data_IF_659782676561
#
_entry.id   IF_659782676561
#
_cell.length_a   1.000
_cell.length_b   1.000
_cell.length_c   1.000
_cell.angle_alpha   90.00
_cell.angle_beta   90.00
_cell.angle_gamma   90.00
#
_symmetry.space_group_name_H-M   'P 1'
#
loop_
_entity.id
_entity.type
_entity.pdbx_description
1 polymer ?
#
# COMPACT_ATOMS: atom_id res chain seq x y z
N UNK A 1 -16.57 -67.03 24.06
CA UNK A 1 -16.60 -65.59 23.95
C UNK A 1 -17.08 -64.83 22.45
N UNK A 2 -18.25 -65.32 22.02
CA UNK A 2 -18.22 -64.82 20.36
C UNK A 2 -19.60 -63.79 20.29
N UNK A 3 -20.64 -64.11 21.26
CA UNK A 3 -21.44 -63.07 20.96
C UNK A 3 -21.05 -61.50 21.64
N UNK A 4 -20.10 -60.97 22.18
CA UNK A 4 -19.20 -60.11 22.25
C UNK A 4 -18.60 -59.20 21.26
N UNK A 5 -18.05 -60.38 20.13
CA UNK A 5 -17.92 -60.13 19.13
C UNK A 5 -18.86 -60.15 17.68
N UNK A 6 -19.72 -60.20 18.18
CA UNK A 6 -21.30 -60.19 17.16
C UNK A 6 -21.36 -58.64 17.52
N UNK A 7 -21.61 -58.20 18.74
CA UNK A 7 -22.00 -57.04 19.10
C UNK A 7 -21.32 -55.47 18.80
N UNK A 8 -19.55 -56.22 18.80
CA UNK A 8 -18.46 -55.21 18.23
C UNK A 8 -19.04 -55.15 16.39
N UNK A 9 -19.00 -56.26 15.72
CA UNK A 9 -19.33 -55.94 14.28
C UNK A 9 -21.14 -55.63 14.22
N UNK A 10 -21.96 -55.55 15.24
CA UNK A 10 -22.84 -54.96 14.77
C UNK A 10 -22.75 -53.60 15.05
N UNK A 11 -21.96 -52.69 16.23
CA UNK A 11 -21.82 -51.45 16.67
C UNK A 11 -21.11 -50.75 15.57
N UNK A 12 -20.16 -51.46 14.50
CA UNK A 12 -19.40 -51.06 13.62
C UNK A 12 -20.14 -51.27 12.16
N UNK A 13 -21.28 -51.96 12.10
CA UNK A 13 -22.18 -52.04 11.19
C UNK A 13 -23.14 -50.52 11.00
N UNK A 14 -23.46 -50.23 12.15
CA UNK A 14 -24.46 -49.04 12.77
C UNK A 14 -23.98 -47.92 12.04
N UNK A 15 -22.36 -47.65 12.65
CA UNK A 15 -21.97 -46.60 12.76
C UNK A 15 -21.15 -46.12 11.10
N UNK A 16 -21.05 -47.06 10.55
CA UNK A 16 -20.93 -47.06 8.98
C UNK A 16 -22.32 -47.08 8.21
N UNK A 17 -23.52 -46.82 8.69
CA UNK A 17 -24.35 -46.54 8.36
C UNK A 17 -24.62 -45.26 8.53
N UNK A 18 -24.53 -44.89 9.34
CA UNK A 18 -24.57 -43.43 9.86
C UNK A 18 -23.98 -42.45 9.54
N UNK A 19 -22.24 -42.99 8.82
CA UNK A 19 -21.52 -42.59 8.12
C UNK A 19 -21.91 -42.39 6.61
N UNK A 20 -22.80 -43.59 6.15
CA UNK A 20 -23.07 -43.85 4.51
C UNK A 20 -24.73 -42.83 4.34
N UNK A 21 -25.43 -42.35 5.69
CA UNK A 21 -26.14 -40.98 5.34
C UNK A 21 -25.86 -39.84 5.45
N UNK A 22 -24.37 -39.99 5.98
CA UNK A 22 -23.79 -38.45 5.36
C UNK A 22 -23.25 -37.79 3.82
N UNK A 23 -23.50 -38.90 3.42
CA UNK A 23 -23.08 -38.66 1.72
C UNK A 23 -23.90 -38.19 0.53
N UNK A 24 -25.16 -37.88 0.77
CA UNK A 24 -26.75 -37.40 0.25
C UNK A 24 -26.49 -36.40 0.15
N UNK A 25 -26.39 -35.96 -1.44
CA UNK A 25 -26.30 -35.23 -2.29
C UNK A 25 -26.82 -33.70 -1.87
N UNK A 26 -26.60 -32.65 -1.35
CA UNK A 26 -27.55 -31.57 -0.63
C UNK A 26 -28.13 -30.75 -1.71
N UNK A 27 -29.65 -31.34 -3.17
CA UNK A 27 -30.41 -30.79 -3.53
C UNK A 27 -31.20 -30.09 -2.05
N UNK A 28 -31.92 -29.02 -2.32
CA UNK A 28 -32.90 -28.44 -1.36
C UNK A 28 -32.12 -27.56 -0.18
N UNK A 29 -31.43 -26.45 0.00
CA UNK A 29 -31.73 -25.38 1.44
C UNK A 29 -33.26 -25.37 1.70
N UNK A 30 -33.62 -26.42 2.57
CA UNK A 30 -34.85 -25.26 2.92
C UNK A 30 -34.25 -23.92 4.35
N UNK A 31 -34.78 -23.14 4.02
CA UNK A 31 -34.55 -21.82 4.87
C UNK A 31 -34.55 -22.09 6.20
N UNK A 32 -33.67 -22.00 7.13
CA UNK A 32 -33.97 -22.51 8.67
C UNK A 32 -34.66 -21.31 9.11
N UNK A 33 -35.54 -21.98 10.04
CA UNK A 33 -36.59 -20.92 10.78
C UNK A 33 -35.70 -20.31 11.83
N UNK A 34 -35.71 -18.94 11.88
CA UNK A 34 -35.13 -18.02 12.32
C UNK A 34 -34.66 -16.52 11.43
N UNK A 35 -34.40 -16.63 9.92
CA UNK A 35 -34.12 -15.77 9.10
C UNK A 35 -35.62 -14.43 9.12
N UNK A 36 -36.44 -14.81 10.09
CA UNK A 36 -37.77 -13.54 9.73
C UNK A 36 -37.30 -12.83 11.01
N UNK A 37 -36.50 -13.33 11.77
CA UNK A 37 -36.63 -12.92 13.21
C UNK A 37 -35.88 -11.04 13.61
N UNK A 38 -34.90 -11.16 12.59
CA UNK A 38 -33.77 -10.01 12.23
C UNK A 38 -34.41 -9.14 11.38
N UNK A 39 -35.14 -9.43 10.49
CA UNK A 39 -35.60 -8.59 9.50
C UNK A 39 -34.66 -8.27 8.39
N UNK A 40 -35.53 -8.95 7.20
CA UNK A 40 -35.28 -8.58 5.52
C UNK A 40 -34.93 -7.57 5.06
N UNK A 41 -34.28 -6.52 5.84
CA UNK A 41 -34.77 -5.09 5.27
C UNK A 41 -33.74 -4.77 3.73
N UNK A 42 -35.19 -4.00 2.87
CA UNK A 42 -35.08 -3.64 2.01
C UNK A 42 -33.89 -3.02 1.29
N UNK A 43 -33.67 -3.90 0.03
CA UNK A 43 -32.31 -3.39 -0.63
C UNK A 43 -32.71 -2.22 -1.79
N UNK A 44 -33.28 -1.82 -1.87
CA UNK A 44 -34.11 -0.55 -2.37
C UNK A 44 -34.23 -1.37 -4.19
N UNK A 45 -34.37 -1.73 -4.43
CA UNK A 45 -34.52 -2.32 -5.71
C UNK A 45 -36.20 -2.71 -6.55
N UNK A 46 -35.92 -2.04 -8.19
CA UNK A 46 -37.37 -3.09 -8.76
C UNK A 46 -37.23 -4.45 -9.34
N UNK A 47 -37.31 -5.41 -8.59
CA UNK A 47 -37.19 -6.90 -8.64
C UNK A 47 -38.24 -7.55 -9.55
N UNK A 48 -39.36 -6.89 -9.23
CA UNK A 48 -40.91 -7.93 -9.90
C UNK A 48 -40.63 -6.62 -11.37
N UNK A 49 -40.52 -4.81 -11.03
CA UNK A 49 -40.90 -4.21 -11.62
C UNK A 49 -40.26 -4.09 -13.63
N UNK A 50 -38.44 -4.24 -13.02
CA UNK A 50 -37.51 -3.90 -13.68
C UNK A 50 -37.44 -5.01 -14.82
N UNK A 51 -38.55 -5.81 -15.33
CA UNK A 51 -38.24 -6.77 -16.70
C UNK A 51 -39.62 -7.18 -17.32
N UNK A 52 -39.61 -6.50 -18.69
CA UNK A 52 -41.46 -7.08 -19.04
C UNK A 52 -41.84 -8.30 -19.93
N UNK A 53 -41.19 -9.97 -18.79
CA UNK A 53 -41.87 -11.20 -18.72
C UNK A 53 -41.50 -11.78 -17.38
N UNK A 54 -42.89 -11.46 -16.79
CA UNK A 54 -42.69 -12.76 -15.69
C UNK A 54 -42.29 -13.77 -15.73
N UNK A 55 -41.57 -14.71 -15.87
CA UNK A 55 -41.63 -16.05 -16.54
C UNK A 55 -42.15 -17.72 -15.71
N UNK A 56 -42.87 -18.07 -16.81
CA UNK A 56 -43.84 -18.94 -16.82
C UNK A 56 -43.78 -20.13 -15.96
N UNK A 57 -43.62 -20.14 -14.77
CA UNK A 57 -42.90 -21.17 -14.10
C UNK A 57 -41.16 -21.06 -14.02
N UNK A 58 -40.88 -22.25 -13.17
CA UNK A 58 -38.97 -22.43 -12.27
C UNK A 58 -38.55 -22.17 -13.92
N UNK A 59 -37.93 -20.85 -13.82
CA UNK A 59 -37.00 -20.92 -14.72
C UNK A 59 -35.72 -20.60 -14.32
N UNK A 60 -34.87 -20.81 -14.18
CA UNK A 60 -33.35 -20.52 -13.52
C UNK A 60 -32.24 -19.53 -13.86
N UNK A 61 -33.02 -19.60 -15.60
CA UNK A 61 -32.48 -18.58 -16.06
C UNK A 61 -33.09 -16.96 -15.87
N UNK A 62 -34.14 -16.73 -15.23
CA UNK A 62 -34.91 -16.05 -14.81
C UNK A 62 -34.98 -15.08 -13.48
N UNK A 63 -33.88 -15.73 -12.55
CA UNK A 63 -33.83 -15.33 -11.33
C UNK A 63 -32.99 -14.38 -10.95
N UNK A 64 -33.27 -13.32 -10.15
CA UNK A 64 -32.64 -12.06 -9.65
C UNK A 64 -31.51 -12.62 -8.14
N UNK A 65 -30.35 -12.49 -8.25
CA UNK A 65 -29.92 -12.61 -7.21
C UNK A 65 -30.19 -11.73 -5.91
N UNK A 66 -30.48 -12.07 -4.59
CA UNK A 66 -30.42 -11.38 -3.56
C UNK A 66 -29.06 -12.15 -2.64
N UNK A 67 -28.40 -11.26 -2.20
CA UNK A 67 -27.67 -11.50 -1.32
C UNK A 67 -26.86 -13.34 -1.96
N UNK A 68 -26.81 -14.69 -1.11
CA UNK A 68 -26.60 -15.64 -0.96
C UNK A 68 -27.58 -16.42 -1.52
N UNK A 69 -28.69 -15.89 -2.23
CA UNK A 69 -30.16 -16.40 -2.28
C UNK A 69 -30.57 -16.26 -4.33
N UNK A 70 -31.71 -16.72 -4.54
CA UNK A 70 -32.06 -16.16 -5.67
C UNK A 70 -33.40 -16.21 -5.47
N UNK A 71 -34.10 -14.95 -6.48
CA UNK A 71 -35.04 -14.58 -5.86
C UNK A 71 -35.92 -14.96 -7.73
N UNK A 72 -37.16 -15.57 -7.11
CA UNK A 72 -38.12 -15.25 -8.49
C UNK A 72 -39.35 -15.32 -8.50
N UNK A 73 -39.51 -13.88 -9.75
CA UNK A 73 -40.32 -13.39 -10.30
C UNK A 73 -41.94 -14.54 -10.70
N UNK A 74 -41.95 -15.20 -10.83
CA UNK A 74 -42.91 -16.43 -10.58
C UNK A 74 -44.15 -16.11 -10.33
N UNK A 75 -45.42 -16.65 -11.17
CA UNK A 75 -46.39 -16.41 -10.98
C UNK A 75 -47.55 -17.08 -9.71
N UNK A 76 -46.84 -17.34 -8.48
CA UNK A 76 -47.54 -18.33 -8.04
C UNK A 76 -47.41 -17.80 -6.59
N UNK A 77 -48.99 -16.30 -6.61
CA UNK A 77 -48.92 -15.75 -5.29
C UNK A 77 -49.69 -16.67 -4.57
N UNK A 78 -49.30 -17.64 -4.44
CA UNK A 78 -50.64 -18.44 -3.30
C UNK A 78 -49.61 -19.42 -2.88
N UNK A 79 -48.54 -19.53 -2.05
CA UNK A 79 -47.55 -20.11 -1.37
C UNK A 79 -47.62 -19.51 0.09
N UNK A 80 -47.43 -20.54 1.20
CA UNK A 80 -47.29 -20.25 2.82
C UNK A 80 -45.90 -19.95 2.40
N UNK A 81 -44.58 -20.52 1.86
CA UNK A 81 -43.44 -20.38 2.33
C UNK A 81 -42.71 -19.17 1.52
N UNK A 82 -41.63 -18.90 1.57
CA UNK A 82 -41.12 -17.49 1.16
C UNK A 82 -39.79 -17.48 -0.01
N UNK A 83 -40.07 -17.69 -0.75
CA UNK A 83 -38.83 -18.04 -2.38
C UNK A 83 -38.76 -16.06 -2.63
N UNK A 84 -40.10 -15.36 -2.50
CA UNK A 84 -40.50 -14.33 -2.80
C UNK A 84 -39.70 -12.64 -2.56
N UNK A 85 -38.90 -12.07 -4.10
CA UNK A 85 -38.93 -10.70 -3.97
C UNK A 85 -38.80 -9.48 -3.11
N UNK A 86 -37.92 -8.51 -2.17
CA UNK A 86 -38.72 -7.60 -1.57
C UNK A 86 -39.85 -7.02 -1.84
N UNK A 87 -39.89 -6.08 -2.74
CA UNK A 87 -41.25 -5.82 -3.64
C UNK A 87 -42.48 -6.08 -3.85
N UNK A 88 -42.70 -7.53 -3.65
CA UNK A 88 -43.87 -8.63 -3.37
C UNK A 88 -44.78 -7.94 -2.91
N UNK A 89 -44.76 -7.72 -1.90
CA UNK A 89 -46.17 -7.29 -0.77
C UNK A 89 -47.27 -6.08 -1.94
N UNK A 90 -46.25 -5.07 -2.29
CA UNK A 90 -46.79 -3.90 -2.32
C UNK A 90 -46.77 -3.68 -4.35
N UNK A 91 -46.04 -4.81 -4.72
CA UNK A 91 -46.41 -5.40 -6.32
C UNK A 91 -47.26 -6.18 -6.53
N UNK A 92 -47.54 -7.71 -6.04
CA UNK A 92 -47.98 -8.65 -6.62
C UNK A 92 -49.51 -8.56 -5.50
N UNK A 93 -49.45 -8.18 -4.37
CA UNK A 93 -50.37 -8.05 -3.60
C UNK A 93 -51.44 -6.65 -3.32
N UNK A 94 -50.49 -5.63 -3.45
CA UNK A 94 -51.31 -4.16 -3.73
C UNK A 94 -51.58 -3.56 -2.29
N UNK A 95 -50.34 -4.48 -1.52
CA UNK A 95 -50.80 -3.88 0.20
C UNK A 95 -49.41 -3.73 0.60
N UNK A 96 -49.21 -2.86 1.85
CA UNK A 96 -48.00 -2.51 2.63
C UNK A 96 -47.44 -3.65 3.14
N UNK A 97 -46.20 -3.52 2.96
CA UNK A 97 -45.35 -4.77 3.25
C UNK A 97 -45.77 -4.80 5.31
N UNK A 98 -45.99 -6.16 5.83
CA UNK A 98 -46.49 -6.39 7.01
C UNK A 98 -45.29 -6.24 7.98
N UNK A 99 -44.56 -5.53 7.53
CA UNK A 99 -42.63 -5.09 8.77
C UNK A 99 -43.11 -3.62 8.58
N UNK A 100 -43.35 -2.72 9.72
CA UNK A 100 -42.88 -1.19 9.49
C UNK A 100 -41.68 -1.39 9.03
N UNK A 101 -41.22 -0.09 8.21
CA UNK A 101 -40.26 0.70 7.96
C UNK A 101 -39.05 0.73 9.42
N UNK A 102 -38.12 0.07 10.22
CA UNK A 102 -37.88 0.80 10.72
C UNK A 102 -37.16 1.84 11.06
N UNK A 103 -36.56 2.67 12.22
CA UNK A 103 -35.61 3.49 11.92
C UNK A 103 -34.66 3.70 11.41
N UNK A 104 -34.84 3.89 10.29
CA UNK A 104 -33.35 3.96 9.48
C UNK A 104 -32.93 5.24 9.20
N UNK A 105 -31.76 5.68 8.81
CA UNK A 105 -30.69 7.15 8.48
C UNK A 105 -30.94 7.42 6.98
N UNK A 106 -31.83 8.77 6.81
CA UNK A 106 -31.72 9.33 5.27
C UNK A 106 -30.61 9.90 4.93
N UNK A 107 -30.32 9.67 3.90
CA UNK A 107 -29.12 10.85 3.04
C UNK A 107 -29.26 10.62 1.67
N UNK A 108 -29.28 11.69 1.11
CA UNK A 108 -28.84 11.65 -0.10
C UNK A 108 -30.25 11.76 -1.16
N UNK A 109 -32.06 11.47 -0.35
CA UNK A 109 -32.96 11.22 -0.91
C UNK A 109 -33.13 9.51 -1.35
N UNK A 110 -32.19 8.73 -0.29
CA UNK A 110 -32.01 7.16 0.03
C UNK A 110 -32.41 7.07 1.55
N UNK A 111 -33.41 6.16 1.98
CA UNK A 111 -33.49 5.54 3.03
C UNK A 111 -32.43 4.70 3.69
N UNK A 112 -31.63 4.30 4.61
CA UNK A 112 -30.82 3.07 5.06
C UNK A 112 -30.83 2.50 6.22
N UNK A 113 -31.36 0.91 6.08
CA UNK A 113 -31.69 0.80 7.74
C UNK A 113 -30.57 0.28 8.45
N UNK A 114 -30.91 0.80 10.14
CA UNK A 114 -30.31 0.50 10.95
C UNK A 114 -29.44 -0.59 10.96
N UNK A 115 -27.67 -0.04 11.19
CA UNK A 115 -26.86 -0.89 11.15
C UNK A 115 -25.93 -0.88 9.77
N UNK A 116 -26.94 -0.37 8.60
CA UNK A 116 -25.89 -0.10 7.71
C UNK A 116 -24.94 0.43 7.75
N UNK A 117 -23.95 0.69 6.61
CA UNK A 117 -22.70 0.91 6.88
C UNK A 117 -22.38 1.68 5.08
N UNK A 118 -22.02 3.30 4.87
CA UNK A 118 -21.50 3.66 3.70
C UNK A 118 -20.12 4.16 4.05
N UNK A 119 -19.32 4.27 2.90
CA UNK A 119 -17.92 5.18 3.43
C UNK A 119 -17.84 6.53 3.09
N UNK A 120 -17.78 7.12 3.90
CA UNK A 120 -17.71 9.02 3.14
C UNK A 120 -16.47 8.98 3.58
N UNK A 121 -15.48 9.31 2.15
CA UNK A 121 -14.36 9.43 1.68
C UNK A 121 -13.76 8.08 2.46
N UNK A 122 -13.01 8.75 3.73
CA UNK A 122 -12.29 7.31 4.13
C UNK A 122 -13.08 6.95 5.51
N UNK A 123 -13.91 8.10 6.35
CA UNK A 123 -14.73 7.33 7.30
C UNK A 123 -15.64 6.50 6.95
N UNK A 124 -15.96 5.32 8.00
CA UNK A 124 -16.82 4.60 7.96
C UNK A 124 -17.96 4.90 8.44
N UNK A 125 -19.30 5.50 8.39
CA UNK A 125 -20.41 5.86 8.49
C UNK A 125 -21.28 4.74 8.73
N UNK A 126 -22.07 4.67 9.99
CA UNK A 126 -22.85 3.37 10.45
C UNK A 126 -23.82 3.65 10.97
N UNK A 127 -25.39 3.67 10.43
CA UNK A 127 -26.60 4.26 10.47
C UNK A 127 -26.92 3.78 12.26
N UNK A 128 -27.01 4.85 13.06
CA UNK A 128 -26.99 4.32 14.58
C UNK A 128 -28.84 3.88 14.44
N UNK A 129 -29.18 3.51 15.79
CA UNK A 129 -30.49 3.18 16.40
C UNK A 129 -31.16 3.99 16.52
N UNK A 130 -31.32 5.30 16.75
CA UNK A 130 -31.56 6.44 16.92
C UNK A 130 -32.11 7.15 15.54
N UNK A 131 -32.15 6.83 14.10
CA UNK A 131 -31.99 7.02 13.01
C UNK A 131 -30.57 7.96 12.63
N UNK A 132 -29.54 8.43 13.51
CA UNK A 132 -28.51 9.14 13.12
C UNK A 132 -26.91 8.03 12.72
N UNK A 133 -26.13 9.06 11.94
CA UNK A 133 -25.51 8.41 11.03
C UNK A 133 -24.18 8.46 12.39
N UNK A 134 -23.85 7.15 12.78
CA UNK A 134 -22.64 7.80 13.62
C UNK A 134 -21.05 7.44 12.46
N UNK A 135 -20.63 8.88 12.50
CA UNK A 135 -19.66 8.65 11.37
C UNK A 135 -18.14 8.21 12.11
N UNK A 136 -17.19 8.07 12.15
CA UNK A 136 -16.05 8.42 12.03
C UNK A 136 -15.78 9.77 12.03
N UNK A 137 -14.59 10.32 12.65
CA UNK A 137 -14.36 11.65 12.71
C UNK A 137 -13.10 11.66 12.59
N UNK A 138 -12.60 10.96 11.39
CA UNK A 138 -11.01 10.54 10.83
C UNK A 138 -10.95 11.95 9.73
N UNK A 139 -9.79 12.74 9.88
CA UNK A 139 -9.41 13.22 8.73
C UNK A 139 -9.05 13.02 7.45
N UNK A 140 -9.80 12.89 6.66
CA UNK A 140 -9.81 12.01 5.40
C UNK A 140 -8.55 12.75 4.27
N UNK A 141 -7.82 12.40 3.74
CA UNK A 141 -7.31 12.66 2.86
C UNK A 141 -7.46 13.60 1.57
N UNK A 142 -9.07 12.97 1.39
CA UNK A 142 -9.46 13.34 -0.39
C UNK A 142 -10.42 14.39 -0.13
N UNK A 143 -10.05 16.00 0.55
CA UNK A 143 -10.05 16.80 0.86
C UNK A 143 -10.74 17.69 -0.60
N UNK A 144 -11.71 17.30 -0.82
CA UNK A 144 -12.74 18.44 -2.38
C UNK A 144 -12.22 19.97 -2.35
N UNK A 145 -12.41 20.46 -1.14
CA UNK A 145 -11.90 21.49 -0.82
C UNK A 145 -10.18 22.25 -1.16
N UNK A 146 -9.83 21.01 -0.72
CA UNK A 146 -8.07 21.64 -0.84
C UNK A 146 -7.86 21.02 -2.36
N UNK A 147 -8.61 19.83 -3.28
CA UNK A 147 -7.78 19.35 -4.31
C UNK A 147 -8.39 21.36 -4.83
N UNK A 148 -9.62 22.00 -4.54
CA UNK A 148 -9.90 23.07 -5.04
C UNK A 148 -9.24 23.92 -5.25
N UNK A 149 -8.58 24.25 -4.05
CA UNK A 149 -8.06 25.05 -3.45
C UNK A 149 -6.34 25.22 -4.17
N UNK A 150 -6.05 24.11 -4.08
CA UNK A 150 -4.49 23.73 -4.64
C UNK A 150 -5.01 24.29 -6.06
N UNK A 151 -5.70 23.81 -6.61
CA UNK A 151 -5.66 24.34 -8.15
C UNK A 151 -6.10 25.85 -8.26
N UNK A 152 -6.25 26.54 -7.63
CA UNK A 152 -7.06 28.15 -7.55
C UNK A 152 -6.10 28.93 -7.05
N UNK A 153 -5.22 28.34 -6.10
CA UNK A 153 -4.43 29.89 -5.46
C UNK A 153 -2.81 28.87 -5.83
N UNK A 154 -2.28 30.33 -5.30
CA UNK A 154 -0.94 29.90 -5.34
C UNK A 154 -0.12 29.80 -3.73
N UNK A 155 -0.38 28.19 -3.67
CA UNK A 155 0.18 27.84 -2.61
C UNK A 155 -0.69 27.45 -1.44
N UNK A 156 -1.08 25.86 -0.94
CA UNK A 156 -1.39 25.63 1.06
C UNK A 156 -0.93 25.09 2.06
N UNK A 157 -0.96 24.71 3.14
CA UNK A 157 0.41 23.67 3.91
C UNK A 157 -0.46 23.12 4.95
N UNK A 158 0.23 21.96 5.40
CA UNK A 158 0.15 21.01 6.40
C UNK A 158 -1.25 19.99 6.68
N UNK A 159 -1.67 18.69 6.54
CA UNK A 159 -0.32 17.49 7.36
C UNK A 159 -1.87 16.18 7.61
N UNK A 160 -1.92 15.34 7.90
CA UNK A 160 -0.59 14.00 8.40
C UNK A 160 -0.55 12.56 7.58
N UNK A 161 -1.69 12.06 7.36
CA UNK A 161 -1.73 10.16 7.70
C UNK A 161 -3.36 9.65 8.06
N UNK A 162 -3.47 8.97 7.98
CA UNK A 162 -4.96 8.24 8.54
C UNK A 162 -5.33 6.09 8.39
N UNK A 163 -5.83 5.87 9.72
CA UNK A 163 -6.03 4.49 9.64
C UNK A 163 -7.23 4.43 8.56
N UNK A 164 -7.40 2.93 8.52
CA UNK A 164 -8.69 2.55 8.53
C UNK A 164 -8.74 2.76 6.98
N UNK A 165 -7.80 1.92 5.86
CA UNK A 165 -8.14 1.67 4.43
C UNK A 165 -7.60 2.67 3.51
N UNK A 166 -7.28 4.12 4.69
CA UNK A 166 -6.48 4.95 4.20
C UNK A 166 -4.89 4.21 4.33
N UNK A 167 -4.14 5.35 3.75
CA UNK A 167 -2.24 5.14 4.13
C UNK A 167 -2.28 6.05 5.46
N UNK A 168 -1.39 5.24 6.63
CA UNK A 168 -1.48 6.05 8.00
C UNK A 168 -0.22 6.14 7.88
N UNK A 169 0.05 6.46 9.05
CA UNK A 169 1.51 7.24 9.60
C UNK A 169 2.14 5.91 10.76
N UNK A 170 2.91 5.21 9.89
CA UNK A 170 4.02 5.13 11.12
C UNK A 170 4.56 6.10 11.75
N UNK A 171 4.98 5.97 13.12
CA UNK A 171 5.74 6.53 13.97
C UNK A 171 7.37 7.56 13.01
N UNK A 172 7.62 8.53 13.74
CA UNK A 172 8.40 9.63 12.99
C UNK A 172 9.24 9.12 12.57
N UNK A 173 10.23 9.05 11.07
CA UNK A 173 11.71 8.68 11.29
C UNK A 173 12.73 9.51 12.13
N UNK A 174 12.69 8.71 13.55
CA UNK A 174 13.86 9.39 13.90
C UNK A 174 15.30 9.74 13.85
N UNK A 175 15.56 10.95 13.21
CA UNK A 175 16.56 11.19 12.35
C UNK A 175 17.48 11.34 13.87
N UNK A 176 17.98 10.14 14.52
CA UNK A 176 19.29 10.10 15.11
C UNK A 176 20.47 10.63 13.80
N UNK A 177 21.24 11.81 14.27
CA UNK A 177 22.56 12.39 14.04
C UNK A 177 22.88 11.05 13.68
N UNK A 178 23.21 10.51 12.04
CA UNK A 178 24.56 9.63 11.90
C UNK A 178 25.69 9.58 12.67
N UNK A 179 26.02 8.65 13.29
CA UNK A 179 27.71 8.73 13.17
C UNK A 179 28.08 8.08 11.27
N UNK A 180 27.75 8.59 10.42
CA UNK A 180 28.32 8.30 9.03
C UNK A 180 29.74 8.33 9.32
N UNK A 181 30.53 7.75 10.30
CA UNK A 181 31.98 8.00 10.24
C UNK A 181 32.91 8.02 9.12
N UNK A 182 32.08 7.50 7.73
CA UNK A 182 33.17 7.87 6.60
C UNK A 182 32.33 9.46 5.99
N UNK A 183 33.30 10.21 6.20
CA UNK A 183 33.49 11.56 5.16
C UNK A 183 33.32 11.11 3.76
N UNK A 184 32.51 12.13 2.94
CA UNK A 184 32.27 11.80 1.83
C UNK A 184 33.53 11.37 1.31
N UNK A 185 33.42 10.59 0.08
CA UNK A 185 34.99 10.89 -0.58
C UNK A 185 35.12 12.27 -1.03
N UNK A 186 36.14 12.69 -1.24
CA UNK A 186 36.77 14.23 -1.76
C UNK A 186 36.10 14.60 -2.95
N UNK A 187 35.12 14.96 -3.72
CA UNK A 187 34.30 15.47 -4.50
C UNK A 187 35.28 16.33 -5.13
N UNK A 188 36.48 16.23 -5.90
CA UNK A 188 36.94 17.45 -6.53
C UNK A 188 35.80 18.01 -7.43
N UNK A 189 35.35 18.91 -7.30
CA UNK A 189 34.38 19.70 -7.73
C UNK A 189 34.94 20.85 -8.29
N UNK A 190 35.50 21.01 -9.36
CA UNK A 190 36.24 22.35 -10.12
C UNK A 190 35.11 23.47 -10.03
N UNK A 191 34.96 24.87 -9.64
CA UNK A 191 34.27 26.24 -9.40
C UNK A 191 33.53 26.37 -10.54
N UNK A 192 34.03 25.68 -11.75
CA UNK A 192 33.72 26.07 -13.20
C UNK A 192 33.03 25.03 -13.82
N UNK A 193 32.90 23.44 -12.97
CA UNK A 193 32.70 22.69 -13.87
C UNK A 193 30.96 22.96 -13.71
N UNK A 194 30.75 22.70 -14.92
CA UNK A 194 29.06 23.12 -15.91
C UNK A 194 28.50 21.42 -15.70
N UNK A 195 27.71 21.27 -14.85
CA UNK A 195 26.69 20.47 -14.57
C UNK A 195 25.44 20.54 -16.11
N UNK A 196 25.02 19.29 -16.34
CA UNK A 196 23.85 19.29 -17.92
C UNK A 196 22.29 19.99 -17.20
N UNK A 197 21.68 20.46 -17.82
CA UNK A 197 20.83 21.41 -16.88
C UNK A 197 19.41 20.35 -16.46
N UNK A 198 19.20 19.23 -17.29
CA UNK A 198 18.34 18.20 -17.45
C UNK A 198 19.48 17.11 -17.15
N UNK A 199 18.79 15.96 -15.96
CA UNK A 199 19.30 14.49 -16.03
C UNK A 199 18.56 13.87 -15.45
N UNK A 200 18.52 12.19 -15.82
CA UNK A 200 17.75 11.28 -15.97
C UNK A 200 19.14 10.19 -15.89
N UNK A 201 18.84 9.33 -14.42
CA UNK A 201 19.35 8.21 -14.19
C UNK A 201 18.77 7.07 -15.25
N UNK A 202 18.19 6.97 -15.68
CA UNK A 202 17.42 5.90 -16.49
C UNK A 202 17.40 6.36 -17.57
N UNK A 203 17.76 7.10 -18.00
CA UNK A 203 17.98 7.83 -19.51
C UNK A 203 19.86 7.35 -19.69
N UNK A 204 20.41 7.72 -18.44
CA UNK A 204 22.09 7.38 -18.42
C UNK A 204 22.43 6.02 -18.36
N UNK A 205 21.69 5.02 -17.83
CA UNK A 205 21.58 3.92 -17.35
C UNK A 205 20.70 2.65 -17.55
N UNK A 206 20.36 2.93 -18.99
CA UNK A 206 18.67 2.15 -19.04
C UNK A 206 19.22 0.35 -18.33
N UNK A 207 17.88 -0.08 -18.08
CA UNK A 207 17.88 -1.18 -17.38
C UNK A 207 17.98 -1.47 -16.00
N UNK A 208 19.29 -0.46 -15.51
CA UNK A 208 20.04 -0.65 -14.02
C UNK A 208 19.39 0.31 -13.26
N UNK A 209 18.30 1.20 -13.34
CA UNK A 209 17.23 1.74 -12.17
C UNK A 209 15.86 1.48 -12.15
N UNK A 210 15.67 1.00 -11.33
CA UNK A 210 14.53 -0.33 -10.73
C UNK A 210 13.27 0.90 -10.23
N UNK A 211 12.03 0.39 -11.12
CA UNK A 211 10.78 1.61 -11.15
C UNK A 211 10.46 1.57 -9.23
N UNK A 212 9.47 2.34 -8.98
CA UNK A 212 8.72 2.13 -8.06
C UNK A 212 8.23 1.74 -7.15
N UNK A 213 8.40 0.61 -6.18
CA UNK A 213 7.49 -0.28 -5.45
C UNK A 213 6.21 0.26 -4.76
N UNK A 214 5.30 -0.33 -4.21
CA UNK A 214 4.12 0.09 -3.09
C UNK A 214 5.47 0.02 -1.54
N UNK A 215 5.05 0.57 -0.42
CA UNK A 215 5.21 0.07 1.03
C UNK A 215 3.51 -0.35 1.38
N UNK A 216 2.50 -0.02 0.68
CA UNK A 216 1.05 -0.37 0.99
C UNK A 216 0.54 0.90 2.33
N UNK A 217 0.24 -0.05 3.47
CA UNK A 217 -0.27 0.71 4.25
C UNK A 217 1.17 0.03 5.44
N UNK A 218 2.17 0.00 4.99
CA UNK A 218 3.63 0.01 6.32
C UNK A 218 4.37 1.25 5.98
N UNK A 219 4.31 1.76 7.06
CA UNK A 219 5.38 3.29 7.02
C UNK A 219 6.90 2.66 6.71
N UNK A 220 6.98 2.06 5.82
CA UNK A 220 8.74 0.85 5.60
C UNK A 220 9.17 2.08 4.59
N UNK A 221 9.10 3.42 3.88
CA UNK A 221 9.57 3.82 3.43
C UNK A 221 11.24 4.01 3.31
N UNK A 222 11.72 4.17 4.78
CA UNK A 222 13.25 4.20 5.17
C UNK A 222 13.80 2.83 4.29
N UNK A 223 13.15 1.61 4.61
CA UNK A 223 13.80 0.38 4.04
C UNK A 223 13.55 -0.37 2.39
N UNK A 224 12.31 0.73 1.71
CA UNK A 224 11.65 1.00 0.48
C UNK A 224 12.67 1.61 -0.13
N UNK A 225 13.48 3.03 -0.03
CA UNK A 225 14.20 3.38 -0.70
C UNK A 225 15.85 3.59 -0.28
N UNK A 226 15.92 3.12 0.67
CA UNK A 226 17.65 2.27 0.85
C UNK A 226 17.99 1.20 0.21
N UNK A 227 16.62 0.17 -0.36
CA UNK A 227 16.69 -1.05 -0.85
C UNK A 227 16.81 -0.77 -2.39
N UNK A 228 15.83 -0.25 -2.86
CA UNK A 228 15.84 0.78 -4.43
C UNK A 228 17.17 1.42 -4.54
N UNK A 229 17.69 2.15 -4.05
CA UNK A 229 19.01 3.14 -4.35
C UNK A 229 20.46 2.22 -4.00
N UNK A 230 20.28 1.08 -3.36
CA UNK A 230 21.12 0.07 -2.91
C UNK A 230 20.98 -0.93 -4.72
N UNK A 231 19.96 -1.32 -5.09
CA UNK A 231 19.53 -2.12 -6.25
C UNK A 231 20.81 -1.01 -7.26
N UNK A 232 20.22 -0.09 -7.58
CA UNK A 232 19.95 0.49 -8.59
C UNK A 232 22.08 0.94 -8.78
N UNK A 233 22.47 1.12 -7.51
CA UNK A 233 24.20 1.44 -7.06
C UNK A 233 24.72 -0.10 -7.68
N UNK A 234 24.23 -1.00 -6.93
CA UNK A 234 24.93 -2.39 -7.56
C UNK A 234 24.85 -2.48 -8.40
N UNK A 235 23.96 -2.32 -9.40
CA UNK A 235 23.91 -2.18 -10.88
C UNK A 235 24.32 -1.40 -11.75
N UNK A 236 24.62 -0.18 -11.37
CA UNK A 236 25.57 1.36 -12.16
C UNK A 236 26.90 0.44 -11.81
N UNK A 237 27.21 0.40 -10.54
CA UNK A 237 28.43 -0.12 -10.24
C UNK A 237 29.47 -1.21 -10.83
N UNK A 238 28.46 -2.35 -11.20
CA UNK A 238 28.40 -3.51 -11.72
C UNK A 238 28.75 -3.29 -13.39
N UNK A 239 28.75 -2.46 -13.87
CA UNK A 239 28.39 -1.74 -15.03
C UNK A 239 27.22 -3.02 -15.71
N UNK A 240 26.05 -3.23 -15.14
CA UNK A 240 25.07 -3.94 -15.42
C UNK A 240 25.28 -5.48 -16.16
N UNK A 241 26.36 -5.94 -14.97
CA UNK A 241 26.68 -7.43 -15.12
C UNK A 241 25.61 -8.02 -13.50
N UNK A 242 25.12 -7.43 -13.06
CA UNK A 242 23.68 -7.78 -12.05
C UNK A 242 23.17 -6.68 -11.87
N UNK A 243 21.69 -6.93 -11.75
CA UNK A 243 20.69 -5.94 -11.54
C UNK A 243 19.87 -6.50 -10.60
N UNK A 244 20.07 -6.44 -9.44
CA UNK A 244 19.51 -7.08 -8.31
C UNK A 244 18.49 -5.95 -7.59
N UNK A 245 16.96 -6.31 -8.31
CA UNK A 245 16.29 -5.21 -7.30
C UNK A 245 16.19 -6.29 -5.57
N UNK A 246 16.27 -5.17 -4.73
CA UNK A 246 16.63 -5.87 -3.55
C UNK A 246 15.16 -5.30 -2.69
N UNK A 247 15.65 -6.31 -1.34
CA UNK A 247 13.63 -6.87 -0.67
C UNK A 247 14.11 -6.01 0.15
N UNK A 248 12.77 -4.86 0.20
CA UNK A 248 12.42 -4.18 1.57
C UNK A 248 11.89 -4.94 2.68
N UNK A 249 11.14 -5.86 2.20
CA UNK A 249 10.95 -6.81 3.35
C UNK A 249 11.65 -7.69 4.13
N UNK A 250 12.78 -7.54 3.49
CA UNK A 250 13.95 -8.49 4.60
C UNK A 250 14.40 -7.29 5.15
N UNK A 251 15.05 -6.53 4.63
CA UNK A 251 14.49 -4.76 5.84
C UNK A 251 14.18 -4.77 7.17
N UNK A 252 12.74 -4.86 6.88
CA UNK A 252 11.62 -4.62 7.44
C UNK A 252 11.45 -5.35 8.21
N UNK A 253 11.74 -6.56 8.22
CA UNK A 253 11.68 -8.16 8.83
C UNK A 253 12.80 -8.14 9.97
N UNK A 254 14.08 -8.27 9.09
CA UNK A 254 15.64 -8.91 9.95
C UNK A 254 16.12 -7.47 9.98
N UNK A 255 15.89 -6.51 10.00
CA UNK A 255 16.73 -5.35 11.14
C UNK A 255 16.00 -5.00 11.77
N UNK A 256 15.99 -5.56 12.93
CA UNK A 256 15.38 -5.38 14.00
C UNK A 256 15.85 -4.39 15.55
N UNK A 257 17.08 -4.01 14.99
CA UNK A 257 18.19 -3.19 16.12
C UNK A 257 17.74 -1.85 16.19
N UNK A 258 16.74 -1.35 17.15
CA UNK A 258 16.32 0.32 16.95
C UNK A 258 15.64 0.97 15.95
N UNK A 259 15.08 -0.45 14.93
CA UNK A 259 14.25 -0.12 13.54
C UNK A 259 12.71 -0.64 14.46
N UNK A 260 11.62 -0.03 13.72
CA UNK A 260 10.39 -0.39 13.97
C UNK A 260 9.49 -1.42 13.08
N UNK A 261 10.17 -1.56 12.24
CA UNK A 261 9.61 -2.09 10.73
C UNK A 261 8.49 -1.14 9.79
N UNK A 262 7.49 -1.48 9.80
CA UNK A 262 6.05 -0.48 9.19
C UNK A 262 5.50 0.23 10.40
N UNK A 263 6.32 0.77 11.26
CA UNK A 263 5.64 1.64 12.84
C UNK A 263 7.15 2.87 12.39
N UNK A 264 7.68 3.10 11.10
CA UNK A 264 8.99 3.78 10.74
C UNK A 264 10.84 3.13 11.54
N UNK A 265 11.40 3.81 10.92
CA UNK A 265 12.79 3.41 11.25
C UNK A 265 13.93 4.36 10.76
N UNK A 266 15.37 3.93 10.83
CA UNK A 266 16.02 4.64 11.13
C UNK A 266 17.18 4.29 9.55
N UNK A 267 17.54 5.22 8.93
CA UNK A 267 18.45 5.40 7.99
C UNK A 267 19.90 4.72 8.06
N UNK A 268 20.45 5.22 9.05
CA UNK A 268 22.01 4.05 9.73
C UNK A 268 21.76 3.09 10.04
N UNK A 269 20.70 2.90 10.58
CA UNK A 269 20.30 1.53 10.92
C UNK A 269 20.57 0.63 9.43
N UNK A 270 19.67 0.91 8.87
CA UNK A 270 19.58 0.51 7.29
C UNK A 270 20.90 -0.02 6.38
N UNK A 271 21.41 1.43 6.40
CA UNK A 271 22.72 0.80 5.78
C UNK A 271 23.75 0.34 6.52
N UNK A 272 23.79 0.30 7.90
CA UNK A 272 24.69 -0.33 8.92
C UNK A 272 24.52 -1.81 8.34
N UNK A 273 22.59 -2.16 8.46
CA UNK A 273 22.41 -3.68 8.10
C UNK A 273 23.14 -4.25 6.48
N UNK A 274 22.45 -3.24 6.05
CA UNK A 274 23.00 -3.30 4.49
C UNK A 274 24.45 -3.69 4.46
N UNK A 275 25.38 -2.70 5.08
CA UNK A 275 26.70 -3.09 4.91
C UNK A 275 27.25 -4.26 5.70
N UNK A 276 26.89 -4.56 6.47
CA UNK A 276 27.05 -5.72 7.55
C UNK A 276 26.59 -6.88 7.54
N UNK A 277 25.01 -6.92 7.20
CA UNK A 277 24.26 -8.41 6.67
C UNK A 277 24.09 -8.88 5.48
N UNK A 278 23.62 -7.61 4.91
CA UNK A 278 23.34 -7.45 3.28
C UNK A 278 21.72 -8.11 3.28
N UNK A 279 21.30 -8.15 2.21
CA UNK A 279 19.96 -8.50 1.89
C UNK A 279 19.71 -9.24 0.85
N UNK A 280 18.77 -10.13 0.65
CA UNK A 280 18.28 -10.89 -0.82
C UNK A 280 17.37 -9.99 -1.95
N UNK A 281 17.14 -10.44 -2.57
CA UNK A 281 16.06 -10.16 -3.79
C UNK A 281 14.79 -9.41 -3.41
N UNK A 282 13.82 -8.85 -3.78
CA UNK A 282 12.13 -8.91 -3.58
C UNK A 282 12.01 -10.20 -4.29
N UNK A 283 12.16 -10.53 -5.06
CA UNK A 283 11.71 -12.39 -5.95
C UNK A 283 12.04 -13.32 -5.06
N UNK A 284 13.16 -13.23 -4.30
CA UNK A 284 13.30 -14.58 -2.77
C UNK A 284 12.30 -14.01 -2.11
N UNK A 285 12.23 -12.92 -1.30
CA UNK A 285 11.59 -12.38 -0.11
C UNK A 285 10.63 -10.96 -0.28
N UNK A 286 9.42 -11.18 -1.03
CA UNK A 286 8.71 -10.23 -1.93
C UNK A 286 7.90 -9.50 -0.59
N UNK A 287 7.84 -8.18 -0.82
CA UNK A 287 7.13 -7.50 0.26
C UNK A 287 5.23 -7.72 0.49
N UNK A 288 5.03 -8.03 1.33
CA UNK A 288 3.33 -8.40 1.60
C UNK A 288 2.74 -7.64 2.45
N UNK A 289 2.02 -6.77 2.36
CA UNK A 289 1.25 -5.80 2.55
C UNK A 289 -0.20 -6.56 3.27
N UNK A 290 0.29 -6.98 4.71
CA UNK A 290 -0.86 -7.18 5.06
C UNK A 290 -1.63 -6.19 5.99
N UNK A 291 -2.93 -5.75 5.58
CA UNK A 291 -3.56 -4.69 6.10
C UNK A 291 -3.89 -4.92 7.71
N UNK A 292 -3.87 -6.09 8.70
CA UNK A 292 -4.12 -5.99 10.05
C UNK A 292 -3.14 -6.66 10.93
N UNK A 293 -1.54 -6.19 10.61
CA UNK A 293 -1.06 -6.47 11.67
C UNK A 293 0.30 -5.65 12.74
N UNK A 294 0.23 -5.21 13.64
CA UNK A 294 1.19 -4.30 14.48
C UNK A 294 2.27 -4.84 14.71
N UNK A 295 2.54 -6.27 14.59
CA UNK A 295 3.73 -6.75 14.64
C UNK A 295 4.67 -6.42 13.32
N UNK A 296 6.16 -6.20 13.27
CA UNK A 296 6.75 -6.95 12.41
C UNK A 296 6.66 -7.98 12.01
N UNK A 297 6.85 -8.76 10.36
CA UNK A 297 6.89 -10.05 10.21
C UNK A 297 7.73 -10.60 10.92
N UNK A 298 7.87 -12.03 11.23
CA UNK A 298 9.23 -12.08 11.54
C UNK A 298 10.12 -12.70 10.64
N UNK A 299 11.18 -12.14 10.86
CA UNK A 299 12.30 -12.88 9.95
C UNK A 299 12.62 -13.83 9.65
N UNK A 300 11.70 -14.30 8.64
CA UNK A 300 12.16 -15.90 7.66
C UNK A 300 13.43 -16.08 7.27
N UNK A 301 14.58 -14.97 6.87
CA UNK A 301 15.56 -15.10 6.23
C UNK A 301 16.76 -14.08 6.69
N UNK A 302 17.72 -14.52 7.43
CA UNK A 302 18.84 -13.49 8.19
C UNK A 302 20.05 -14.31 7.37
N UNK A 303 21.12 -13.75 7.43
CA UNK A 303 22.38 -13.60 7.18
C UNK A 303 23.45 -14.15 7.84
N UNK A 304 24.25 -15.41 7.17
CA UNK A 304 25.63 -15.90 8.05
C UNK A 304 26.80 -15.42 7.49
N UNK A 305 27.55 -15.19 8.42
CA UNK A 305 29.21 -15.05 7.48
C UNK A 305 29.66 -16.12 7.51
N UNK A 306 30.20 -15.99 5.95
CA UNK A 306 30.99 -17.27 5.42
C UNK A 306 32.62 -16.93 5.42
N UNK A 307 32.86 -15.77 5.53
CA UNK A 307 34.49 -15.43 5.65
C UNK A 307 34.81 -14.51 4.89
N UNK A 308 36.04 -13.65 5.03
CA UNK A 308 35.87 -12.32 3.53
C UNK A 308 35.08 -11.47 3.77
N UNK A 309 34.49 -11.17 4.80
CA UNK A 309 33.13 -10.24 4.58
C UNK A 309 32.27 -10.91 3.70
N UNK A 310 31.73 -11.87 2.86
CA UNK A 310 30.80 -12.56 2.52
C UNK A 310 30.16 -12.57 3.29
N UNK A 311 29.06 -12.87 2.88
CA UNK A 311 27.52 -13.16 3.31
C UNK A 311 26.67 -14.43 2.65
N UNK A 312 26.35 -15.26 2.99
CA UNK A 312 25.21 -16.10 2.84
C UNK A 312 23.76 -16.06 3.47
N UNK A 313 22.51 -16.83 2.82
CA UNK A 313 21.21 -16.49 3.53
C UNK A 313 21.37 -18.37 4.50
N UNK A 314 20.41 -17.89 5.72
CA UNK A 314 20.12 -18.81 6.37
C UNK A 314 19.18 -19.91 5.97
N UNK A 315 18.51 -19.60 5.23
CA UNK A 315 17.50 -20.12 4.86
C UNK A 315 16.70 -20.09 3.38
N UNK A 316 15.87 -20.68 2.83
CA UNK A 316 15.43 -20.75 1.12
C UNK A 316 14.49 -19.78 1.72
N UNK A 317 14.47 -18.75 0.54
CA UNK A 317 13.40 -18.07 -0.36
C UNK A 317 12.28 -17.96 0.93
N UNK A 318 11.85 -17.44 0.90
CA UNK A 318 10.10 -17.38 1.08
C UNK A 318 8.99 -17.19 -0.04
N UNK A 319 9.62 -16.75 -1.12
CA UNK A 319 8.93 -17.18 -2.72
C UNK A 319 9.42 -18.54 -2.40
N UNK A 320 8.83 -19.35 -2.59
CA UNK A 320 8.81 -21.07 -3.19
C UNK A 320 9.20 -20.85 -4.65
N UNK A 321 8.75 -20.09 -5.85
CA UNK A 321 9.24 -19.60 -7.05
C UNK A 321 10.48 -19.52 -7.30
N UNK A 322 11.43 -19.03 -6.42
CA UNK A 322 12.95 -18.71 -6.36
C UNK A 322 13.66 -19.12 -5.62
N UNK A 323 14.81 -19.90 -6.59
CA UNK A 323 15.77 -20.37 -5.80
C UNK A 323 17.57 -19.62 -5.38
N UNK A 324 17.05 -18.44 -5.92
CA UNK A 324 18.57 -17.13 -5.91
C UNK A 324 18.22 -16.84 -4.12
N UNK A 325 19.39 -17.12 -3.62
CA UNK A 325 19.12 -16.04 -2.09
C UNK A 325 20.68 -15.85 -1.83
N UNK A 326 20.88 -15.31 -3.05
CA UNK A 326 22.53 -14.52 -2.97
C UNK A 326 21.98 -13.26 -1.89
N UNK A 327 22.96 -12.95 -1.11
CA UNK A 327 23.23 -11.95 0.03
C UNK A 327 23.55 -10.74 -0.54
N UNK A 328 23.42 -9.51 -1.35
CA UNK A 328 23.98 -8.16 -2.10
C UNK A 328 24.36 -7.44 -0.62
N UNK A 329 25.22 -6.76 -0.56
CA UNK A 329 26.12 -5.99 0.48
C UNK A 329 26.35 -4.49 -0.03
N UNK A 330 26.15 -3.48 0.57
CA UNK A 330 26.99 -1.96 0.12
C UNK A 330 28.14 -1.89 1.18
N UNK A 331 28.85 -0.66 0.28
CA UNK A 331 30.00 -0.13 1.19
C UNK A 331 29.48 0.43 2.31
N UNK A 332 30.04 1.43 3.31
CA UNK A 332 29.56 2.43 4.16
C UNK A 332 29.23 3.37 3.20
N UNK A 333 27.85 3.86 3.71
CA UNK A 333 26.67 5.30 3.27
C UNK A 333 27.82 6.40 3.67
N UNK A 334 27.67 7.23 3.17
CA UNK A 334 27.92 8.40 3.09
C UNK A 334 27.13 9.70 3.51
N UNK A 335 27.54 10.79 4.36
CA UNK A 335 26.01 12.21 3.85
C UNK A 335 27.16 12.80 3.15
N UNK A 336 26.16 13.70 1.88
CA UNK A 336 26.64 14.62 1.10
C UNK A 336 26.45 15.75 1.60
N UNK A 337 27.25 16.89 1.59
CA UNK A 337 26.68 18.28 1.37
C UNK A 337 25.25 18.98 1.14
N UNK A 338 24.87 19.40 1.73
CA UNK A 338 23.25 20.41 1.17
C UNK A 338 23.42 21.41 0.14
N UNK A 339 24.79 21.32 -0.61
CA UNK A 339 24.87 21.91 -2.03
C UNK A 339 23.76 21.08 -3.26
N UNK A 340 23.37 22.20 -4.11
CA UNK A 340 22.30 21.89 -5.02
C UNK A 340 24.00 21.03 -5.92
N UNK A 341 24.83 21.59 -6.28
CA UNK A 341 25.94 20.90 -7.43
C UNK A 341 26.24 19.71 -6.70
N UNK A 342 26.60 19.60 -5.10
CA UNK A 342 27.41 18.52 -4.77
C UNK A 342 26.49 17.22 -4.73
N UNK A 343 24.99 17.17 -4.62
CA UNK A 343 23.95 16.13 -5.09
C UNK A 343 23.81 16.13 -5.97
N UNK A 344 23.98 17.22 -7.18
CA UNK A 344 23.75 16.85 -8.48
C UNK A 344 25.16 16.19 -9.08
N UNK A 345 25.98 15.96 -8.87
CA UNK A 345 28.00 15.86 -9.31
C UNK A 345 27.43 14.01 -8.94
N UNK A 346 27.03 13.57 -7.83
CA UNK A 346 27.05 12.37 -7.14
C UNK A 346 25.75 11.78 -7.79
N UNK A 347 24.60 12.13 -8.31
CA UNK A 347 23.91 11.82 -8.78
C UNK A 347 24.28 11.13 -10.75
N UNK A 348 25.13 12.24 -11.16
CA UNK A 348 25.64 12.23 -12.70
C UNK A 348 26.98 11.04 -12.55
N UNK A 349 27.89 11.14 -11.59
CA UNK A 349 28.86 10.05 -11.39
C UNK A 349 28.39 8.78 -11.11
N UNK A 350 27.70 8.40 -9.87
CA UNK A 350 27.87 7.49 -9.25
C UNK A 350 26.19 6.78 -9.42
N UNK A 351 24.69 7.86 -9.36
CA UNK A 351 23.88 7.14 -9.67
C UNK A 351 22.61 7.83 -8.61
N UNK A 352 21.67 7.04 -8.18
CA UNK A 352 20.59 7.66 -7.54
C UNK A 352 21.00 7.77 -6.33
N UNK A 353 20.38 8.85 -5.52
CA UNK A 353 20.54 9.01 -3.68
C UNK A 353 19.52 9.30 -2.95
N UNK A 354 19.31 8.76 -1.79
CA UNK A 354 18.67 8.70 -0.91
C UNK A 354 18.37 10.07 -0.13
N UNK A 355 17.26 10.66 -0.20
CA UNK A 355 17.02 11.59 0.78
C UNK A 355 16.02 11.68 1.48
N UNK A 356 15.47 12.49 2.53
CA UNK A 356 14.89 12.56 3.53
C UNK A 356 13.56 13.85 2.98
N UNK A 357 12.51 13.86 3.29
CA UNK A 357 11.74 15.07 3.07
C UNK A 357 11.04 15.08 4.15
N UNK A 358 10.30 16.11 4.27
CA UNK A 358 8.84 16.57 5.04
C UNK A 358 8.24 16.53 3.97
N UNK A 359 7.03 15.76 4.79
CA UNK A 359 5.95 15.45 3.58
C UNK A 359 4.22 16.04 4.81
N UNK A 360 3.92 16.49 3.79
CA UNK A 360 2.31 17.37 4.25
C UNK A 360 1.20 17.08 3.30
N UNK A 361 0.06 17.32 3.65
CA UNK A 361 -1.27 16.54 2.84
C UNK A 361 -1.06 17.15 1.74
N UNK A 362 -0.88 17.99 1.14
CA UNK A 362 -0.60 18.78 -0.41
C UNK A 362 0.06 17.79 -1.15
N UNK A 363 1.63 17.33 -0.50
CA UNK A 363 2.24 16.17 -1.25
C UNK A 363 1.61 14.60 -1.35
N UNK A 364 0.57 14.34 -0.42
CA UNK A 364 -0.50 13.32 -1.16
C UNK A 364 -1.37 13.38 -2.35
N UNK A 365 -1.74 14.79 -2.60
CA UNK A 365 -2.36 14.72 -3.75
C UNK A 365 -1.61 15.01 -5.21
N UNK A 366 0.04 14.86 -4.72
CA UNK A 366 0.77 15.25 -6.21
C UNK A 366 0.05 14.18 -7.12
N UNK A 367 -0.34 14.56 -8.52
CA UNK A 367 -0.19 14.46 -9.29
C UNK A 367 0.58 14.71 -10.69
N UNK A 368 1.45 15.83 -11.11
CA UNK A 368 2.17 16.06 -12.34
C UNK A 368 2.53 17.39 -11.52
N UNK A 369 3.64 17.68 -12.45
CA UNK A 369 4.04 19.30 -12.49
C UNK A 369 5.39 19.73 -11.21
N UNK A 370 5.82 20.57 -11.14
CA UNK A 370 7.36 20.80 -10.02
C UNK A 370 6.54 20.79 -8.39
N UNK A 371 5.98 19.96 -7.74
CA UNK A 371 6.04 20.55 -6.23
C UNK A 371 6.79 21.23 -5.41
N UNK A 372 5.98 22.24 -4.70
CA UNK A 372 6.32 23.13 -3.86
C UNK A 372 5.42 23.16 -2.20
N UNK A 373 5.64 23.47 -1.13
CA UNK A 373 5.22 23.67 0.27
C UNK A 373 4.61 25.04 0.43
N UNK A 374 3.68 24.62 1.51
CA UNK A 374 1.96 25.52 0.93
C UNK A 374 2.39 27.09 1.77
N UNK A 375 1.10 27.73 1.62
CA UNK A 375 0.55 27.86 3.08
C UNK A 375 -1.09 27.80 3.38
N UNK A 376 -1.72 27.76 3.00
CA UNK A 376 -2.84 27.79 3.33
C UNK A 376 -3.62 27.04 4.76
N UNK A 377 -3.37 25.60 4.59
CA UNK A 377 -4.13 24.76 5.90
C UNK A 377 -3.66 25.27 7.59
N UNK A 378 -2.31 26.12 7.21
CA UNK A 378 -2.52 26.96 8.56
C UNK A 378 -2.96 27.60 9.15
N UNK A 379 -4.47 28.09 8.21
CA UNK A 379 -6.03 28.03 8.76
C UNK A 379 -6.90 27.49 9.08
N UNK A 380 -6.17 25.96 8.78
CA UNK A 380 -7.62 24.77 9.30
C UNK A 380 -6.33 24.18 10.60
N UNK A 381 -7.63 24.41 11.83
CA UNK A 381 -6.68 23.74 13.51
C UNK A 381 -6.11 22.27 13.19
N UNK A 382 -5.40 22.29 14.47
CA UNK A 382 -4.55 21.15 14.69
C UNK A 382 -4.57 20.30 14.15
N UNK A 383 -6.14 19.39 14.21
CA UNK A 383 -6.73 18.27 13.72
C UNK A 383 -5.83 18.08 12.29
N UNK A 384 -5.52 19.32 11.27
CA UNK A 384 -5.12 19.29 9.88
C UNK A 384 -3.80 19.74 9.87
N UNK A 385 -3.26 20.51 10.30
CA UNK A 385 -1.98 20.99 10.51
C UNK A 385 -0.56 19.61 11.35
N UNK A 386 0.26 19.27 10.46
CA UNK A 386 0.34 17.46 10.98
C UNK A 386 1.53 17.19 9.87
N UNK A 387 2.20 17.43 9.64
CA UNK A 387 3.67 17.53 9.32
C UNK A 387 4.85 15.98 9.42
N UNK A 388 5.09 15.20 8.29
CA UNK A 388 5.84 14.00 8.80
C UNK A 388 6.96 13.86 8.24
N UNK A 389 8.01 13.35 8.67
CA UNK A 389 9.34 12.79 7.68
C UNK A 389 9.34 11.59 6.82
N UNK A 390 9.45 11.65 5.63
CA UNK A 390 9.57 10.29 4.32
C UNK A 390 10.87 10.22 3.65
N UNK A 391 11.33 8.99 3.17
CA UNK A 391 12.69 8.93 2.53
C UNK A 391 12.57 8.45 1.16
N UNK A 392 12.63 9.05 0.35
CA UNK A 392 12.79 8.62 -1.02
C UNK A 392 13.95 8.33 -1.80
N UNK A 393 14.00 8.25 -3.32
CA UNK A 393 15.25 7.70 -3.87
C UNK A 393 15.37 9.27 -4.73
N UNK A 394 16.13 10.05 -5.18
CA UNK A 394 16.10 11.21 -5.90
C UNK A 394 17.04 10.10 -7.23
N UNK A 395 16.71 10.34 -8.29
CA UNK A 395 16.99 10.28 -9.95
C UNK A 395 17.15 11.10 -10.75
N UNK A 396 16.99 11.89 -10.73
CA UNK A 396 17.30 13.15 -11.83
C UNK A 396 16.87 14.50 -11.33
N UNK A 397 17.31 15.42 -11.79
CA UNK A 397 16.84 16.95 -12.10
C UNK A 397 16.77 17.65 -13.38
N UNK A 398 15.94 18.71 -13.14
CA UNK A 398 16.18 19.72 -14.82
C UNK A 398 15.41 20.61 -14.45
N UNK A 399 14.93 21.70 -15.04
CA UNK A 399 14.78 22.90 -15.12
C UNK A 399 13.83 23.71 -16.67
N UNK A 400 12.21 23.74 -16.19
CA UNK A 400 11.63 24.20 -16.87
C UNK A 400 11.10 25.69 -16.84
N UNK A 401 10.90 25.68 -17.90
CA UNK A 401 10.77 27.72 -18.43
C UNK A 401 9.03 27.64 -18.27
N UNK A 402 8.80 28.73 -17.29
CA UNK A 402 7.28 29.14 -16.54
C UNK A 402 6.78 30.05 -17.78
N UNK A 403 5.46 30.48 -17.83
CA UNK A 403 5.10 30.88 -19.12
C UNK A 403 5.07 32.06 -18.79
N UNK A 404 5.88 32.71 -17.44
CA UNK A 404 6.03 34.20 -17.09
C UNK A 404 7.43 34.69 -17.58
N UNK A 405 8.29 33.30 -17.77
CA UNK A 405 9.49 33.34 -18.76
C UNK A 405 10.50 33.15 -16.87
N UNK A 406 10.08 32.73 -15.91
CA UNK A 406 11.60 32.25 -14.84
C UNK A 406 11.36 30.46 -15.21
N UNK A 407 13.16 30.27 -14.73
CA UNK A 407 13.63 28.99 -15.01
C UNK A 407 13.33 28.63 -13.63
N UNK A 408 11.98 27.30 -13.36
CA UNK A 408 11.70 26.47 -11.98
C UNK A 408 12.72 25.30 -12.43
N UNK A 409 13.80 25.29 -11.45
CA UNK A 409 14.57 24.25 -11.60
C UNK A 409 14.01 23.05 -10.29
N UNK A 410 14.03 21.88 -10.67
CA UNK A 410 13.29 20.40 -10.15
C UNK A 410 14.00 19.79 -9.68
N UNK A 411 14.08 18.83 -8.75
CA UNK A 411 14.95 17.12 -8.62
C UNK A 411 13.66 16.50 -9.00
N UNK A 412 13.99 15.16 -9.64
CA UNK A 412 13.60 13.72 -10.29
C UNK A 412 13.03 13.15 -9.04
N UNK A 413 12.47 12.56 -8.25
CA UNK A 413 12.32 11.44 -7.43
C UNK A 413 11.22 10.26 -7.54
N UNK A 414 12.00 9.15 -7.33
CA UNK A 414 10.88 8.10 -6.82
C UNK A 414 10.60 8.03 -5.58
N UNK A 415 8.90 7.62 -5.92
CA UNK A 415 8.52 7.50 -4.18
C UNK A 415 8.51 6.26 -3.71
N UNK A 416 7.77 5.38 -2.82
CA UNK A 416 7.53 4.25 -2.68
C UNK A 416 5.84 4.03 -2.49
N UNK A 417 5.09 4.64 -3.05
CA UNK A 417 3.60 4.48 -2.97
C UNK A 417 3.48 3.41 -4.39
N UNK A 418 4.03 3.39 -5.15
CA UNK A 418 4.05 2.44 -6.19
C UNK A 418 3.37 3.38 -7.50
N UNK A 419 3.35 2.65 -8.95
CA UNK A 419 3.22 3.59 -10.49
C UNK A 419 2.47 4.57 -10.30
N UNK A 420 1.19 3.84 -9.86
CA UNK A 420 -0.02 4.59 -9.73
C UNK A 420 -0.36 5.90 -9.64
N UNK A 421 0.58 6.12 -8.56
CA UNK A 421 0.34 7.92 -7.78
C UNK A 421 1.64 8.72 -8.48
N UNK A 422 1.03 10.10 -8.70
CA UNK A 422 1.98 11.10 -9.45
C UNK A 422 2.51 10.55 -10.83
N UNK A 423 3.73 11.26 -11.00
CA UNK A 423 3.81 10.68 -12.44
C UNK A 423 4.77 9.20 -12.73
N UNK A 424 3.80 8.30 -12.26
CA UNK A 424 4.50 7.14 -13.12
C UNK A 424 5.08 6.26 -11.54
N UNK A 425 4.92 7.05 -9.90
CA UNK A 425 5.43 6.54 -8.84
C UNK A 425 6.50 7.56 -8.79
N UNK A 426 6.85 8.66 -9.38
CA UNK A 426 7.83 9.87 -9.67
C UNK A 426 6.93 11.01 -9.14
N UNK A 427 8.01 11.87 -8.65
CA UNK A 427 7.43 13.28 -8.44
C UNK A 427 8.41 14.07 -8.82
N UNK A 428 8.14 15.51 -8.85
CA UNK A 428 9.17 16.60 -8.76
C UNK A 428 8.99 17.75 -8.22
N UNK A 429 10.09 18.50 -7.39
CA UNK A 429 10.27 18.82 -6.23
C UNK A 429 11.07 20.16 -6.57
N UNK A 430 10.60 21.25 -5.72
CA UNK A 430 12.08 22.32 -6.46
C UNK A 430 13.35 22.06 -5.70
N UNK A 431 14.70 22.63 -6.21
CA UNK A 431 15.53 22.29 -6.57
C UNK A 431 16.36 23.49 -6.14
N UNK A 432 17.38 23.80 -5.62
CA UNK A 432 17.95 24.69 -5.22
C UNK A 432 17.66 25.75 -4.33
N UNK A 433 16.68 25.28 -2.75
CA UNK A 433 15.76 26.30 -2.37
C UNK A 433 15.44 25.48 -1.11
N UNK A 434 16.07 24.26 -0.64
CA UNK A 434 16.01 22.96 0.07
C UNK A 434 14.50 22.48 0.51
N UNK A 435 13.58 22.74 -0.06
CA UNK A 435 12.26 22.42 -0.56
C UNK A 435 11.65 21.15 0.35
N UNK A 436 10.51 21.22 1.00
CA UNK A 436 10.42 20.42 2.65
C UNK A 436 11.71 19.44 2.82
N UNK A 437 13.23 20.56 3.29
CA UNK A 437 14.46 19.75 3.53
C UNK A 437 15.04 18.93 2.53
N UNK A 438 14.77 18.61 1.05
CA UNK A 438 14.95 17.41 0.55
C UNK A 438 16.23 17.21 0.26
N UNK A 439 16.92 18.81 0.53
CA UNK A 439 18.73 19.13 0.31
C UNK A 439 19.18 18.98 1.38
N UNK A 440 18.52 19.07 2.40
CA UNK A 440 19.29 19.21 4.44
C UNK A 440 19.99 17.55 4.08
N UNK A 441 19.51 16.14 3.92
CA UNK A 441 19.43 14.68 4.43
C UNK A 441 19.69 14.12 3.11
N UNK A 442 21.01 14.09 2.73
CA UNK A 442 20.98 13.20 0.96
C UNK A 442 22.36 12.29 1.41
N UNK A 443 22.13 10.99 1.39
CA UNK A 443 23.17 9.81 1.42
C UNK A 443 23.65 9.09 -0.14
N UNK A 444 24.36 8.97 0.05
CA UNK A 444 25.52 8.48 -1.38
C UNK A 444 26.14 7.59 -0.61
N UNK A 445 26.13 5.98 -1.64
CA UNK A 445 26.95 4.66 -1.19
C UNK A 445 27.00 4.18 -2.37
N UNK A 446 27.78 3.01 -2.48
CA UNK A 446 28.86 2.45 -3.28
C UNK A 446 28.23 1.08 -3.23
N UNK A 447 27.66 0.26 -4.35
CA UNK A 447 27.67 -1.39 -4.26
C UNK A 447 29.10 -2.16 -4.12
N UNK A 448 28.80 -2.96 -3.14
CA UNK A 448 29.72 -3.84 -3.08
C UNK A 448 30.00 -5.26 -3.72
N UNK A 449 30.74 -5.01 -5.12
CA UNK A 449 30.99 -5.32 -5.80
C UNK A 449 32.39 -6.51 -5.79
N UNK A 450 32.52 -7.38 -5.44
CA UNK A 450 33.64 -8.48 -6.06
C UNK A 450 34.76 -8.54 -7.43
N UNK A 451 35.32 -8.75 -7.42
CA UNK A 451 36.09 -9.28 -9.12
C UNK A 451 35.43 -10.67 -9.76
N UNK A 452 34.96 -11.65 -8.67
CA UNK A 452 34.26 -12.81 -8.55
C UNK A 452 33.00 -12.33 -9.34
N UNK A 453 32.25 -11.63 -8.67
CA UNK A 453 30.57 -11.32 -8.71
C UNK A 453 30.81 -10.38 -10.71
N UNK A 454 31.89 -10.15 -11.15
CA UNK A 454 31.72 -9.49 -12.00
C UNK A 454 32.09 -10.88 -13.33
N UNK A 455 32.82 -11.95 -13.10
CA UNK A 455 32.96 -12.74 -13.99
C UNK A 455 31.98 -13.78 -14.22
N UNK A 456 31.01 -13.59 -13.65
CA UNK A 456 29.68 -14.29 -14.16
C UNK A 456 28.84 -14.02 -15.38
N UNK A 457 28.83 -14.61 -16.04
CA UNK A 457 28.40 -14.40 -17.31
C UNK A 457 28.69 -15.74 -18.35
#
# INVERSE_FOLDING_TARGET
ADNMRLLQALLCLWLLAEAALASRVRTRRELAPGLYEHGVYDAGGSYCQQGDVCCHGRDDGCTVPYHDTLCYCDLFCNRTVSDCCPDFWEYCLGIPAPFPKAPGCARAGRSYPTGATYQENCNLCTCGPSGQWQCEDHACLMDGELIDAVNRGNYGCWGWAAAGGGKELGGPCVVSTPHASALPPQMNMDSNEVLPRHFDAAAKWPGMIHEPLDQGNCAGSWAFSTAAVASDRISIHSMGHMTPALSPQNLLSCDTRNQRGCSGGRLDGAWWYLRRRGVVTDECYPFTSQESQPAAQPCMMHSRSTGRGKRQATAHCPNPQTHANEIYQSTPAYRLSSSEKEIMKELLENGPVQAILEVHEDFFMYKSGIYRHTPVAEGKGPKHQRHGTHSVKITGWGEEQLPDGQTQKYWTAANSWGTAWGEGGHFRIARGVNECEVETFVVGVWGRISMEDMTHK
#
